data_IF_090445744915
#
_entry.id   IF_090445744915
#
_cell.length_a   1.000
_cell.length_b   1.000
_cell.length_c   1.000
_cell.angle_alpha   90.00
_cell.angle_beta   90.00
_cell.angle_gamma   90.00
#
_symmetry.space_group_name_H-M   'P 1'
#
loop_
_entity.id
_entity.type
_entity.pdbx_description
1 polymer ?
#
# COMPACT_ATOMS: atom_id res chain seq x y z
N UNK A 1 24.07 5.10 0.75
CA UNK A 1 24.75 6.69 1.09
C UNK A 1 25.18 5.87 2.15
N UNK A 2 26.49 6.20 2.65
CA UNK A 2 27.13 6.12 3.69
C UNK A 2 27.55 7.29 4.83
N UNK A 3 26.67 7.45 5.50
CA UNK A 3 27.65 8.56 6.31
C UNK A 3 28.87 8.27 7.49
N UNK A 4 29.77 9.20 6.61
CA UNK A 4 31.43 8.77 7.56
C UNK A 4 31.05 9.86 8.74
N UNK A 5 30.86 9.81 9.80
CA UNK A 5 31.26 10.61 10.74
C UNK A 5 32.82 10.74 11.19
N UNK A 6 33.82 11.06 11.00
CA UNK A 6 34.72 10.95 11.65
C UNK A 6 35.15 11.78 12.97
N UNK A 7 35.87 10.80 13.99
CA UNK A 7 35.75 11.17 15.25
C UNK A 7 35.24 12.03 16.18
N UNK A 8 34.19 11.99 15.88
CA UNK A 8 33.20 13.03 16.27
C UNK A 8 32.39 11.91 17.50
N UNK A 9 32.45 12.48 18.94
CA UNK A 9 31.40 11.83 19.74
C UNK A 9 30.00 12.82 19.25
N UNK A 10 29.70 11.49 19.02
CA UNK A 10 28.00 12.20 19.04
C UNK A 10 27.17 11.40 20.37
N UNK A 11 26.97 13.39 20.72
CA UNK A 11 26.84 13.86 22.34
C UNK A 11 25.70 13.27 22.16
N UNK A 12 24.61 13.47 21.88
CA UNK A 12 23.25 12.66 21.53
C UNK A 12 22.65 12.29 20.41
N UNK A 13 22.22 10.77 20.46
CA UNK A 13 21.26 10.46 18.78
C UNK A 13 20.11 10.47 19.10
N UNK A 14 18.73 11.23 18.69
CA UNK A 14 17.64 11.24 18.70
C UNK A 14 16.88 9.96 17.54
N UNK A 15 15.63 9.46 17.74
CA UNK A 15 15.03 8.92 16.78
C UNK A 15 13.93 9.68 17.24
N UNK A 16 13.10 11.01 16.19
CA UNK A 16 11.97 11.86 16.59
C UNK A 16 12.07 12.03 18.10
N UNK A 17 11.16 12.34 18.86
CA UNK A 17 11.25 12.82 20.11
C UNK A 17 12.06 12.32 21.17
N UNK A 18 12.51 10.88 20.97
CA UNK A 18 13.34 10.08 21.85
C UNK A 18 14.71 10.01 21.52
N UNK A 19 15.13 10.42 23.08
CA UNK A 19 16.79 10.12 23.06
C UNK A 19 17.19 8.91 22.91
N UNK A 20 18.46 8.61 22.14
CA UNK A 20 18.55 7.44 22.38
C UNK A 20 20.12 7.14 23.61
N UNK A 21 19.91 6.97 24.53
CA UNK A 21 20.90 6.61 25.56
C UNK A 21 22.41 6.42 25.23
N UNK A 22 23.41 6.30 26.24
CA UNK A 22 24.65 5.74 26.15
C UNK A 22 24.43 4.57 26.24
N UNK A 23 25.00 3.47 25.52
CA UNK A 23 24.93 2.07 26.08
C UNK A 23 23.80 0.75 24.48
N UNK A 24 23.09 2.17 24.17
CA UNK A 24 22.09 1.11 23.46
C UNK A 24 22.70 1.51 21.83
N UNK A 25 23.52 1.47 21.80
CA UNK A 25 24.40 1.51 20.15
C UNK A 25 24.73 -0.26 19.69
N UNK A 26 23.62 -1.17 20.00
CA UNK A 26 23.73 -2.34 19.75
C UNK A 26 23.27 -2.09 18.04
N UNK A 27 23.82 -2.34 17.12
CA UNK A 27 23.28 -2.12 15.31
C UNK A 27 21.92 -1.53 15.23
N UNK A 28 21.80 -0.25 15.47
CA UNK A 28 20.75 0.70 14.82
C UNK A 28 20.57 0.20 13.32
N UNK A 29 19.65 -0.47 13.00
CA UNK A 29 19.55 -0.50 11.47
C UNK A 29 18.58 0.71 10.95
N UNK A 30 18.99 1.64 11.19
CA UNK A 30 18.04 2.76 10.45
C UNK A 30 17.94 2.03 8.84
N UNK A 31 16.46 1.25 8.71
CA UNK A 31 16.31 0.35 7.75
C UNK A 31 15.51 2.06 6.90
N UNK A 32 16.27 3.17 6.18
CA UNK A 32 15.52 4.01 5.48
C UNK A 32 14.89 2.69 3.93
N UNK A 33 13.90 2.67 3.46
CA UNK A 33 13.35 1.79 2.91
C UNK A 33 14.11 2.33 1.31
N UNK A 34 14.41 2.00 0.58
CA UNK A 34 15.01 2.37 -0.68
C UNK A 34 14.04 2.96 -1.75
N UNK A 35 12.58 2.39 -1.38
CA UNK A 35 11.14 3.09 -2.01
C UNK A 35 10.80 3.60 -0.83
N UNK A 36 10.16 5.02 -1.46
CA UNK A 36 9.19 5.42 -0.98
C UNK A 36 7.85 6.56 -1.31
N UNK A 37 6.77 6.16 -0.99
CA UNK A 37 5.72 6.96 -2.23
C UNK A 37 4.84 7.32 -0.54
N UNK A 38 3.75 8.08 -0.87
CA UNK A 38 3.00 8.27 -0.08
C UNK A 38 1.28 7.62 -0.44
N UNK A 39 0.61 7.41 0.15
CA UNK A 39 -0.88 6.65 -0.12
C UNK A 39 -1.77 7.95 -0.33
N UNK A 40 -2.09 8.08 -1.06
CA UNK A 40 -3.39 9.33 -1.31
C UNK A 40 -4.94 8.50 -1.48
N UNK A 41 -6.14 8.36 -0.09
CA UNK A 41 -7.34 7.64 0.09
C UNK A 41 -8.00 8.94 -0.16
N UNK A 42 -9.12 8.50 -1.58
CA UNK A 42 -9.41 9.86 -1.94
C UNK A 42 -10.91 9.68 -1.06
N UNK A 43 -11.13 9.94 -0.03
CA UNK A 43 -12.22 9.11 1.13
C UNK A 43 -13.00 7.90 0.77
N UNK A 44 -12.54 7.36 -0.34
CA UNK A 44 -12.95 5.82 -0.92
C UNK A 44 -12.34 4.29 -0.66
N UNK A 45 -11.00 5.03 0.27
CA UNK A 45 -10.75 3.94 1.10
C UNK A 45 -10.17 4.86 2.13
N UNK A 46 -9.93 3.43 3.28
CA UNK A 46 -9.41 3.86 4.75
C UNK A 46 -8.28 2.72 4.80
N UNK A 47 -7.60 3.33 6.47
CA UNK A 47 -6.27 2.40 6.51
C UNK A 47 -7.42 1.46 7.57
N UNK A 48 -7.09 0.11 7.70
CA UNK A 48 -8.00 -0.29 8.74
C UNK A 48 -6.95 -1.51 9.43
N UNK A 49 -7.53 -1.57 10.52
CA UNK A 49 -6.85 -2.33 12.13
C UNK A 49 -7.34 -3.40 11.90
N UNK A 50 -8.49 -3.79 11.53
CA UNK A 50 -9.11 -5.26 11.47
C UNK A 50 -7.95 -6.38 11.29
N UNK A 51 -7.29 -6.02 10.63
CA UNK A 51 -6.53 -6.51 10.07
C UNK A 51 -4.64 -7.05 10.41
N UNK A 52 -4.33 -7.51 11.07
CA UNK A 52 -2.86 -7.19 12.07
C UNK A 52 -1.87 -8.21 11.68
N UNK A 53 -1.26 -7.38 10.39
CA UNK A 53 0.18 -8.79 9.87
C UNK A 53 1.34 -8.45 10.48
N UNK A 54 1.27 -7.34 11.56
CA UNK A 54 2.63 -6.86 12.50
C UNK A 54 2.74 -5.38 12.09
N UNK A 55 3.37 -4.55 12.38
CA UNK A 55 3.90 -2.89 12.14
C UNK A 55 4.93 -3.20 10.84
N UNK A 56 5.46 -4.29 10.53
CA UNK A 56 6.04 -3.95 8.97
C UNK A 56 4.45 -3.46 7.56
N UNK A 57 3.52 -3.61 8.03
CA UNK A 57 2.41 -3.99 6.99
C UNK A 57 1.50 -2.60 7.68
N UNK A 58 0.99 -2.06 6.06
CA UNK A 58 -0.25 -1.36 6.88
C UNK A 58 -1.09 -1.79 6.07
N UNK A 59 -2.74 -1.68 6.13
CA UNK A 59 -3.77 -2.35 5.54
C UNK A 59 -4.42 -1.48 5.10
N UNK A 60 -4.97 -1.29 3.79
CA UNK A 60 -6.37 -0.27 2.96
C UNK A 60 -7.45 -1.12 2.77
N UNK A 61 -8.57 -1.07 2.62
CA UNK A 61 -9.53 -1.30 2.55
C UNK A 61 -10.26 -0.09 1.77
N UNK A 62 -11.20 -0.46 0.87
CA UNK A 62 -11.90 0.35 -0.15
C UNK A 62 -13.06 0.26 0.91
N UNK A 63 -14.00 1.74 0.89
CA UNK A 63 -15.58 1.68 1.36
C UNK A 63 -16.33 0.36 1.05
N UNK A 64 -17.67 0.34 1.69
CA UNK A 64 -18.50 -0.39 1.07
C UNK A 64 -19.19 0.69 -0.06
N UNK A 65 -19.65 0.34 -0.86
CA UNK A 65 -20.29 0.69 -1.76
C UNK A 65 -21.62 -0.04 -1.90
N UNK A 66 -22.65 0.03 -0.90
CA UNK A 66 -23.88 -0.33 -0.75
C UNK A 66 -24.63 0.36 -1.65
N UNK A 67 -25.19 0.07 -2.74
CA UNK A 67 -26.08 0.27 -3.49
C UNK A 67 -25.69 1.45 -4.67
N UNK A 68 -24.52 1.44 -4.90
CA UNK A 68 -23.91 2.49 -5.73
C UNK A 68 -23.42 1.80 -6.99
N UNK A 69 -24.57 1.13 -8.13
CA UNK A 69 -24.39 1.02 -9.16
C UNK A 69 -23.16 1.53 -9.94
N UNK A 70 -22.09 0.50 -10.63
CA UNK A 70 -21.12 0.55 -11.43
C UNK A 70 -20.23 2.14 -10.36
N UNK A 71 -20.26 1.63 -9.39
CA UNK A 71 -19.14 2.17 -8.54
C UNK A 71 -17.88 1.77 -8.74
N UNK A 72 -17.18 3.11 -8.56
CA UNK A 72 -15.19 2.43 -8.61
C UNK A 72 -14.55 3.38 -7.43
N UNK A 73 -13.78 2.49 -6.69
CA UNK A 73 -13.34 3.06 -5.44
C UNK A 73 -11.78 2.90 -5.64
N UNK A 74 -11.29 4.15 -5.45
CA UNK A 74 -9.54 4.40 -6.31
C UNK A 74 -8.76 4.76 -4.61
N UNK A 75 -7.45 3.95 -4.78
CA UNK A 75 -6.64 4.60 -3.84
C UNK A 75 -5.23 4.57 -4.74
N UNK A 76 -4.41 5.56 -4.63
CA UNK A 76 -2.99 6.19 -5.22
C UNK A 76 -2.07 6.10 -4.49
N UNK A 77 -0.57 5.74 -4.95
CA UNK A 77 0.43 5.81 -4.92
C UNK A 77 1.26 6.91 -5.47
N UNK A 78 1.41 7.71 -4.75
CA UNK A 78 2.13 9.10 -5.19
C UNK A 78 3.25 9.10 -5.17
N UNK A 79 4.19 10.20 -5.82
CA UNK A 79 5.30 10.63 -4.60
C UNK A 79 6.64 9.41 -4.84
N UNK A 80 6.60 8.90 -6.02
CA UNK A 80 7.30 7.29 -6.07
C UNK A 80 8.74 7.72 -5.78
N UNK A 81 9.45 7.22 -5.22
CA UNK A 81 10.93 7.75 -4.86
C UNK A 81 11.58 6.50 -5.09
N UNK A 82 12.22 5.77 -5.85
CA UNK A 82 12.88 4.32 -6.40
C UNK A 82 14.35 4.66 -6.24
N UNK A 83 15.15 4.16 -5.34
CA UNK A 83 16.40 3.82 -5.12
C UNK A 83 17.29 2.48 -4.82
N UNK A 84 16.28 1.38 -5.38
CA UNK A 84 17.19 0.28 -5.63
C UNK A 84 16.30 -0.75 -4.92
N UNK A 85 14.97 -0.65 -5.01
CA UNK A 85 14.28 -1.99 -4.00
C UNK A 85 12.91 -1.94 -4.87
N UNK A 86 12.39 -3.17 -4.70
CA UNK A 86 11.36 -3.70 -5.38
C UNK A 86 9.89 -3.21 -4.58
N UNK A 87 8.94 -2.76 -5.27
CA UNK A 87 7.45 -2.31 -4.45
C UNK A 87 6.88 -3.88 -4.30
N UNK A 88 6.63 -4.81 -3.68
CA UNK A 88 6.01 -5.68 -3.07
C UNK A 88 4.20 -5.23 -2.62
N UNK A 89 3.43 -5.26 -3.73
CA UNK A 89 2.20 -5.26 -3.11
C UNK A 89 1.48 -6.43 -3.06
N UNK A 90 0.68 -6.58 -2.35
CA UNK A 90 -0.37 -7.58 -1.65
C UNK A 90 -1.88 -6.92 -1.51
N UNK A 91 -2.64 -8.37 -2.35
CA UNK A 91 -4.11 -7.94 -2.52
C UNK A 91 -4.85 -9.13 -2.54
N UNK A 92 -5.99 -8.10 -2.09
CA UNK A 92 -7.20 -9.04 -2.30
C UNK A 92 -8.87 -8.89 -2.46
N UNK A 93 -9.45 -9.32 -3.40
CA UNK A 93 -11.14 -9.25 -3.45
C UNK A 93 -11.82 -9.91 -2.61
N UNK A 94 -12.84 -9.04 -1.61
CA UNK A 94 -13.56 -10.10 -0.91
C UNK A 94 -15.18 -9.78 -1.37
N UNK A 95 -15.59 -10.20 -2.41
CA UNK A 95 -16.46 -9.87 -3.58
C UNK A 95 -16.91 -11.18 -4.41
N UNK A 96 -18.32 -10.42 -5.10
CA UNK A 96 -18.48 -11.33 -6.01
C UNK A 96 -17.71 -12.32 -7.72
N UNK A 97 -16.61 -12.92 -7.74
CA UNK A 97 -16.08 -13.10 -8.81
C UNK A 97 -16.63 -12.68 -10.23
N UNK A 98 -17.50 -12.90 -10.45
CA UNK A 98 -18.09 -12.33 -12.01
C UNK A 98 -18.01 -10.78 -12.17
N UNK A 99 -18.14 -10.06 -11.06
CA UNK A 99 -19.07 -8.79 -11.21
C UNK A 99 -17.64 -7.66 -10.87
N UNK A 100 -17.33 -8.01 -9.17
CA UNK A 100 -16.47 -7.74 -8.51
C UNK A 100 -14.58 -7.55 -8.71
N UNK A 101 -14.33 -6.31 -9.28
CA UNK A 101 -12.70 -6.65 -9.49
C UNK A 101 -12.04 -5.46 -8.72
N UNK A 102 -10.97 -6.22 -7.98
CA UNK A 102 -9.49 -5.20 -7.60
C UNK A 102 -8.51 -5.48 -8.70
N UNK A 103 -7.71 -4.39 -9.28
CA UNK A 103 -7.24 -3.93 -10.15
C UNK A 103 -6.25 -3.28 -9.88
N UNK A 104 -4.64 -3.87 -10.59
CA UNK A 104 -3.46 -3.37 -9.45
C UNK A 104 -2.86 -2.59 -10.64
N UNK A 105 -2.72 -1.23 -11.03
CA UNK A 105 -2.72 -0.48 -12.14
C UNK A 105 -1.33 0.69 -11.69
N UNK A 106 -1.11 0.70 -13.23
CA UNK A 106 0.15 2.36 -13.46
C UNK A 106 0.13 2.85 -14.28
N UNK A 107 0.65 3.97 -14.19
CA UNK A 107 0.51 5.35 -15.21
C UNK A 107 1.98 5.89 -15.26
N UNK A 108 1.98 5.38 -16.57
CA UNK A 108 3.91 6.43 -17.05
C UNK A 108 3.57 8.31 -17.34
N UNK A 109 2.19 8.43 -17.65
CA UNK A 109 1.95 9.56 -17.91
C UNK A 109 1.19 10.68 -16.95
N UNK A 110 1.62 11.08 -15.90
CA UNK A 110 0.55 11.37 -14.88
C UNK A 110 -0.86 11.05 -14.46
N UNK A 111 -0.99 9.95 -14.67
CA UNK A 111 -2.54 9.33 -14.70
C UNK A 111 -3.44 9.36 -15.68
N UNK A 112 -2.54 10.06 -16.39
CA UNK A 112 -4.12 10.10 -17.73
C UNK A 112 -4.49 8.86 -18.56
N UNK A 113 -3.21 7.53 -18.22
CA UNK A 113 -3.94 6.50 -18.66
C UNK A 113 -3.41 5.36 -17.63
N UNK A 114 -3.72 5.00 -17.37
CA UNK A 114 -3.72 3.44 -16.75
C UNK A 114 -3.31 2.22 -17.18
N UNK A 115 -2.48 1.13 -16.95
CA UNK A 115 -2.29 0.00 -17.50
C UNK A 115 -2.98 -1.24 -16.07
N UNK A 116 -3.60 -2.02 -16.58
CA UNK A 116 -4.09 -3.24 -15.84
C UNK A 116 -2.39 -4.49 -15.79
N UNK A 117 -2.42 -4.33 -14.71
CA UNK A 117 -1.08 -5.34 -14.42
C UNK A 117 -1.56 -6.28 -13.36
N UNK A 118 -1.95 -6.46 -12.65
CA UNK A 118 -2.66 -7.17 -12.27
C UNK A 118 -4.49 -7.29 -11.68
N UNK A 119 -5.12 -8.76 -11.57
CA UNK A 119 -6.69 -8.32 -11.20
C UNK A 119 -6.87 -9.10 -9.92
N UNK A 120 -7.89 -9.06 -8.94
CA UNK A 120 -8.45 -9.79 -8.18
C UNK A 120 -9.98 -10.11 -8.71
N UNK A 121 -10.72 -11.06 -9.09
CA UNK A 121 -11.52 -11.49 -9.29
C UNK A 121 -12.37 -11.35 -7.87
N UNK A 122 -12.10 -11.93 -7.25
CA UNK A 122 -13.57 -11.82 -5.70
C UNK A 122 -13.10 -13.57 -5.31
N UNK A 123 -13.69 -13.84 -4.78
CA UNK A 123 -13.77 -15.27 -3.86
C UNK A 123 -15.04 -15.42 -3.48
N UNK A 124 -16.17 -15.14 -3.38
CA UNK A 124 -17.81 -14.93 -3.20
C UNK A 124 -17.55 -15.48 -1.13
N UNK A 125 -16.29 -14.24 -0.64
CA UNK A 125 -16.36 -13.98 0.81
C UNK A 125 -16.58 -12.85 1.29
N UNK A 126 -17.30 -12.75 2.25
CA UNK A 126 -17.76 -10.89 2.78
C UNK A 126 -17.12 -10.82 3.76
N UNK A 127 -15.55 -11.27 4.00
CA UNK A 127 -14.32 -10.65 4.86
C UNK A 127 -13.05 -11.40 3.99
N UNK A 128 -12.12 -10.45 4.13
CA UNK A 128 -10.56 -10.96 3.79
C UNK A 128 -9.96 -11.71 4.98
N UNK A 129 -8.99 -12.76 4.22
CA UNK A 129 -8.60 -13.67 5.55
C UNK A 129 -7.60 -13.18 6.33
N UNK A 130 -7.56 -13.59 7.13
CA UNK A 130 -6.87 -13.22 8.98
C UNK A 130 -4.92 -13.69 8.62
N UNK A 131 -4.68 -14.48 7.22
CA UNK A 131 -3.49 -14.64 7.04
C UNK A 131 -2.73 -14.25 5.66
N UNK A 132 -1.66 -13.30 5.60
CA UNK A 132 -1.04 -12.69 4.62
C UNK A 132 -0.71 -13.46 3.00
N UNK A 133 -0.73 -14.79 3.71
CA UNK A 133 0.06 -15.82 2.64
C UNK A 133 -1.17 -16.06 1.37
N UNK A 134 -2.78 -15.48 1.83
CA UNK A 134 -3.78 -15.81 1.14
C UNK A 134 -4.13 -14.82 0.36
N UNK A 135 -3.02 -13.84 0.69
CA UNK A 135 -3.31 -12.25 -0.23
C UNK A 135 -2.69 -12.53 -1.39
N UNK A 136 -3.19 -12.52 -2.42
CA UNK A 136 -2.48 -12.24 -4.27
C UNK A 136 -1.08 -11.73 -3.82
N UNK A 137 -0.01 -11.98 -5.02
CA UNK A 137 0.77 -10.87 -4.64
C UNK A 137 1.39 -9.91 -5.85
N UNK A 138 2.06 -8.71 -6.29
CA UNK A 138 2.03 -8.37 -7.17
C UNK A 138 2.96 -7.66 -6.77
N UNK A 139 4.31 -7.92 -7.97
CA UNK A 139 5.85 -6.94 -7.76
C UNK A 139 5.96 -6.07 -8.46
N UNK A 140 6.16 -4.80 -8.72
CA UNK A 140 6.29 -3.50 -9.19
C UNK A 140 8.27 -3.94 -9.41
N UNK A 141 8.89 -4.54 -10.16
CA UNK A 141 10.21 -4.47 -10.32
C UNK A 141 10.77 -2.90 -10.03
N UNK A 142 12.40 -3.01 -10.05
CA UNK A 142 13.11 -1.64 -9.38
C UNK A 142 12.92 -0.86 -11.29
N UNK A 143 13.35 -1.89 -12.10
CA UNK A 143 13.17 -1.25 -13.34
C UNK A 143 11.49 -0.71 -13.90
N UNK A 144 10.96 -1.41 -13.33
CA UNK A 144 9.44 -0.34 -13.73
C UNK A 144 9.40 0.42 -13.43
N UNK A 145 9.36 0.41 -11.86
CA UNK A 145 9.32 1.92 -11.14
C UNK A 145 9.63 2.80 -11.35
N UNK A 146 10.70 2.76 -12.29
CA UNK A 146 11.67 4.13 -12.65
C UNK A 146 10.98 4.78 -13.97
N UNK A 147 9.63 3.52 -14.49
CA UNK A 147 9.32 4.64 -15.36
C UNK A 147 7.91 5.24 -15.07
N UNK A 148 6.85 4.60 -13.83
CA UNK A 148 6.24 5.03 -13.12
C UNK A 148 5.65 6.00 -12.57
N UNK A 149 4.48 6.93 -12.84
CA UNK A 149 4.49 8.19 -12.04
C UNK A 149 3.57 8.31 -11.08
N UNK A 150 2.64 7.16 -11.71
CA UNK A 150 1.72 7.11 -9.87
C UNK A 150 1.27 5.41 -10.71
N UNK A 151 0.75 5.24 -9.59
CA UNK A 151 0.07 3.95 -8.97
C UNK A 151 -1.18 4.01 -8.43
N UNK A 152 -2.02 3.00 -9.20
CA UNK A 152 -3.69 2.98 -8.59
C UNK A 152 -4.09 1.92 -8.39
N UNK A 153 -4.72 1.85 -7.40
CA UNK A 153 -5.58 0.47 -6.87
C UNK A 153 -7.02 0.67 -7.30
N UNK A 154 -7.60 -0.30 -7.50
CA UNK A 154 -9.01 0.25 -8.29
C UNK A 154 -10.04 -1.08 -7.74
N UNK A 155 -10.78 -0.70 -7.11
CA UNK A 155 -12.11 -1.60 -6.74
C UNK A 155 -13.05 -1.54 -7.52
N UNK A 156 -13.70 -2.09 -8.71
CA UNK A 156 -14.96 -1.71 -9.45
C UNK A 156 -15.82 -2.73 -9.08
N UNK A 157 -16.98 -2.23 -9.06
CA UNK A 157 -17.91 -2.70 -8.31
C UNK A 157 -19.16 -2.71 -10.11
N UNK A 158 -20.05 -4.29 -9.49
CA UNK A 158 -21.51 -3.90 -10.35
C UNK A 158 -22.42 -3.39 -9.90
N UNK A 159 -23.29 -3.21 -10.35
CA UNK A 159 -24.88 -2.64 -9.63
C UNK A 159 -25.74 -4.03 -8.86
N UNK A 160 -24.96 -5.03 -9.04
CA UNK A 160 -25.77 -5.85 -7.97
C UNK A 160 -26.43 -6.02 -7.21
N UNK A 161 -27.43 -6.78 -6.37
CA UNK A 161 -27.85 -6.82 -5.14
C UNK A 161 -27.43 -6.53 -4.10
N UNK A 162 -26.21 -7.57 -4.57
CA UNK A 162 -25.61 -8.18 -3.12
C UNK A 162 -24.82 -7.68 -2.07
N UNK A 163 -25.08 -7.47 -0.80
CA UNK A 163 -25.50 -6.55 0.21
C UNK A 163 -24.19 -6.08 0.81
N UNK A 164 -23.68 -4.23 0.02
CA UNK A 164 -22.82 -3.67 1.02
C UNK A 164 -21.22 -4.48 1.60
N UNK A 165 -20.97 -5.65 1.87
CA UNK A 165 -19.51 -6.41 2.50
C UNK A 165 -18.28 -6.13 1.39
N UNK A 166 -18.82 -6.23 -0.38
CA UNK A 166 -17.87 -6.12 -0.80
C UNK A 166 -16.50 -5.08 -0.90
N UNK A 167 -15.88 -5.80 -0.84
CA UNK A 167 -14.26 -4.75 -0.70
C UNK A 167 -13.23 -5.23 -1.41
N UNK A 168 -12.11 -4.02 -1.55
CA UNK A 168 -10.99 -4.53 -1.94
C UNK A 168 -10.10 -4.40 -0.94
N UNK A 169 -9.11 -4.82 -0.75
CA UNK A 169 -7.90 -4.82 0.48
C UNK A 169 -6.56 -4.75 -0.46
N UNK A 170 -5.62 -3.94 0.35
CA UNK A 170 -4.32 -3.29 -0.26
C UNK A 170 -3.57 -3.51 0.98
N UNK A 171 -2.51 -3.96 1.35
CA UNK A 171 -1.36 -4.64 1.95
C UNK A 171 -0.30 -3.69 1.78
N UNK A 172 0.67 -3.00 2.04
CA UNK A 172 0.86 -2.18 1.68
C UNK A 172 2.66 -2.36 2.75
N UNK A 173 4.26 -2.21 2.53
CA UNK A 173 4.80 -2.34 3.78
C UNK A 173 4.92 -0.75 4.04
N UNK A 174 4.92 -1.24 5.34
CA UNK A 174 4.81 0.26 6.05
C UNK A 174 6.26 1.10 6.44
N UNK A 175 7.02 0.44 5.98
CA UNK A 175 8.76 1.24 5.80
C UNK A 175 8.60 1.75 4.72
N UNK A 176 8.33 1.65 3.80
CA UNK A 176 7.87 2.41 2.62
C UNK A 176 6.95 3.99 2.29
N UNK A 177 5.84 3.79 3.17
CA UNK A 177 5.41 4.78 3.50
C UNK A 177 5.27 6.36 4.11
N UNK A 178 5.55 7.71 3.16
CA UNK A 178 6.31 9.02 3.87
C UNK A 178 4.68 8.85 4.86
N UNK A 179 3.60 8.98 4.10
CA UNK A 179 2.36 10.11 4.68
C UNK A 179 0.85 8.81 4.29
N UNK A 180 0.02 9.15 4.59
CA UNK A 180 -0.94 9.11 4.04
C UNK A 180 -2.19 10.40 3.88
N UNK A 181 -2.40 10.61 2.70
CA UNK A 181 -3.50 11.86 2.76
C UNK A 181 -4.80 11.78 2.37
N UNK A 182 -5.55 12.21 2.71
CA UNK A 182 -7.35 12.12 2.31
C UNK A 182 -7.79 11.38 3.09
N UNK A 183 -8.76 11.57 4.03
CA UNK A 183 -9.86 10.77 4.59
C UNK A 183 -10.88 11.74 5.40
#
# INVERSE_FOLDING_TARGET
>A
MSLHLGNSKIKDLYLGSTKIKDGFLGAIKIFASSISYIVNLNYQWKETTEYNFGPEYRVFKSNSNYNVNNGTASMFLQSIENKNEDLIVKYYASSEPSYDKLYIESSTNNGSSYTTNATDNGTNNTSAPATLSNYKTYTYTISALASITNLRFRYAKDGSQSKGLDRGFIVLPSKCIRGVIGA
#
